data_IF_376923021079
#
_entry.id   IF_376923021079
#
_cell.length_a   1.000
_cell.length_b   1.000
_cell.length_c   1.000
_cell.angle_alpha   90.00
_cell.angle_beta   90.00
_cell.angle_gamma   90.00
#
_symmetry.space_group_name_H-M   'P 1'
#
loop_
_entity.id
_entity.type
_entity.pdbx_description
1 polymer ?
#
# COMPACT_ATOMS: atom_id res chain seq x y z
N UNK A 1 17.30 4.58 -3.36
CA UNK A 1 16.20 3.76 -2.83
C UNK A 1 16.58 2.36 -2.60
N UNK A 2 16.73 2.45 -1.30
CA UNK A 2 17.22 0.94 -1.12
C UNK A 2 15.78 0.02 0.26
N UNK A 3 15.64 -0.85 -0.67
CA UNK A 3 14.08 -1.25 0.34
C UNK A 3 14.75 -3.29 0.59
N UNK A 4 14.83 -3.10 2.64
CA UNK A 4 15.25 -4.23 2.78
C UNK A 4 14.22 -5.29 2.84
N UNK A 5 12.65 -5.12 2.72
CA UNK A 5 11.99 -5.86 2.21
C UNK A 5 10.36 -5.96 1.42
N UNK A 6 9.92 -6.60 1.06
CA UNK A 6 8.34 -6.71 0.44
C UNK A 6 7.93 -7.75 0.42
N UNK A 7 6.67 -7.13 0.88
CA UNK A 7 6.00 -8.56 0.98
C UNK A 7 4.70 -8.50 0.58
N UNK A 8 4.38 -9.40 0.20
CA UNK A 8 3.02 -9.85 -0.86
C UNK A 8 1.59 -10.74 0.34
N UNK A 9 1.06 -10.16 0.59
CA UNK A 9 0.15 -10.42 1.39
C UNK A 9 -1.44 -10.72 0.66
N UNK A 10 -1.92 -11.69 0.28
CA UNK A 10 -2.99 -12.36 0.10
C UNK A 10 -4.26 -12.16 0.87
N UNK A 11 -5.42 -11.88 0.17
CA UNK A 11 -6.19 -10.75 0.67
C UNK A 11 -7.87 -10.50 0.03
N UNK A 12 -9.11 -10.83 0.84
CA UNK A 12 -10.44 -10.91 0.32
C UNK A 12 -10.84 -9.68 0.12
N UNK A 13 -12.39 -9.70 -0.37
CA UNK A 13 -13.02 -8.59 -0.86
C UNK A 13 -12.47 -7.16 -1.46
N UNK A 14 -11.85 -7.30 -2.39
CA UNK A 14 -11.23 -6.58 -3.57
C UNK A 14 -10.41 -5.76 -2.33
N UNK A 15 -9.87 -5.83 -1.50
CA UNK A 15 -8.62 -5.26 -0.39
C UNK A 15 -7.35 -4.98 -0.91
N UNK A 16 -7.09 -3.81 -1.07
CA UNK A 16 -5.67 -3.08 -1.62
C UNK A 16 -5.42 -2.18 -0.68
N UNK A 17 -3.85 -2.77 0.22
CA UNK A 17 -3.39 -1.89 1.17
C UNK A 17 -2.05 -1.77 0.98
N UNK A 18 -1.76 -1.03 1.17
CA UNK A 18 0.26 -0.78 1.14
C UNK A 18 0.39 -0.68 3.07
N UNK A 19 1.14 -0.68 3.47
CA UNK A 19 2.39 -0.89 4.56
C UNK A 19 3.48 -0.09 4.73
N UNK A 20 3.94 0.51 5.09
CA UNK A 20 5.05 0.72 5.70
C UNK A 20 5.55 0.16 7.14
N UNK A 21 6.43 -0.31 7.53
CA UNK A 21 6.85 -0.42 8.90
C UNK A 21 5.47 -0.63 9.53
N UNK A 22 4.40 -1.28 9.07
CA UNK A 22 3.47 -1.55 9.61
C UNK A 22 2.56 -0.57 10.09
N UNK A 23 2.37 0.28 9.20
CA UNK A 23 1.37 1.81 9.40
C UNK A 23 1.09 1.91 8.25
N UNK A 24 -0.63 1.95 8.22
CA UNK A 24 -1.55 1.67 6.95
C UNK A 24 -1.02 2.99 6.11
N UNK A 25 -0.52 3.35 5.29
CA UNK A 25 -0.22 4.58 4.15
C UNK A 25 -1.47 4.77 3.31
N UNK A 26 -2.03 3.42 2.62
CA UNK A 26 -3.06 3.44 1.26
C UNK A 26 -4.12 2.45 1.79
N UNK A 27 -5.62 2.76 1.85
CA UNK A 27 -5.77 1.60 1.52
C UNK A 27 -6.94 1.81 0.31
N UNK A 28 -7.36 1.22 -0.48
CA UNK A 28 -8.53 1.07 -2.02
C UNK A 28 -9.75 1.17 -1.55
N UNK A 29 -10.15 0.10 -0.65
CA UNK A 29 -11.39 0.16 -0.15
C UNK A 29 -12.08 2.33 0.37
N UNK A 30 -10.90 2.39 0.76
CA UNK A 30 -10.90 3.97 1.80
C UNK A 30 -11.35 4.48 0.76
N UNK A 31 -10.07 4.46 -0.07
CA UNK A 31 -10.24 6.03 -1.12
C UNK A 31 -11.42 5.66 -3.05
N UNK A 32 -11.61 4.06 -2.52
CA UNK A 32 -12.25 3.94 -3.97
C UNK A 32 -11.69 3.58 -5.11
N UNK A 33 -10.53 3.55 -5.31
CA UNK A 33 -9.58 3.64 -6.59
C UNK A 33 -8.37 2.61 -5.99
N UNK A 34 -7.34 2.70 -6.72
CA UNK A 34 -5.98 2.32 -7.12
C UNK A 34 -4.98 3.54 -6.67
N UNK A 35 -3.84 3.43 -5.84
CA UNK A 35 -3.01 4.35 -5.64
C UNK A 35 -2.57 4.53 -6.90
N UNK A 36 -2.41 6.37 -7.47
CA UNK A 36 -0.96 6.38 -8.38
C UNK A 36 0.51 6.08 -7.54
N UNK A 37 1.50 5.83 -8.11
CA UNK A 37 2.56 5.63 -8.15
C UNK A 37 3.50 6.82 -6.77
N UNK A 38 3.42 8.08 -7.08
CA UNK A 38 4.01 9.18 -6.66
C UNK A 38 3.33 9.25 -5.43
N UNK A 39 1.96 8.57 -5.15
CA UNK A 39 1.22 8.79 -3.92
C UNK A 39 1.84 7.62 -2.75
N UNK A 40 2.23 6.54 -3.03
CA UNK A 40 3.27 5.33 -2.40
C UNK A 40 4.67 6.01 -2.25
N UNK A 41 5.13 6.47 -3.13
CA UNK A 41 6.41 7.34 -3.11
C UNK A 41 6.38 8.10 -2.35
N UNK A 42 5.60 8.96 -2.12
CA UNK A 42 6.04 10.07 -1.15
C UNK A 42 5.43 9.75 0.24
N UNK A 43 5.51 8.33 0.97
CA UNK A 43 5.04 8.02 1.91
C UNK A 43 5.76 7.02 2.39
N UNK A 44 7.22 6.41 1.41
CA UNK A 44 8.49 5.71 1.84
C UNK A 44 9.75 6.23 2.29
#
# INVERSE_FOLDING_TARGET
MDLGQLVMLPSHGGRFEVSVDGELVFSKLAEGRFPENEEILAKL
#
